data_IF_529728958259
#
_entry.id   IF_529728958259
#
_cell.length_a   1.000
_cell.length_b   1.000
_cell.length_c   1.000
_cell.angle_alpha   90.00
_cell.angle_beta   90.00
_cell.angle_gamma   90.00
#
_symmetry.space_group_name_H-M   'P 1'
#
loop_
_entity.id
_entity.type
_entity.pdbx_description
1 polymer ?
#
# COMPACT_ATOMS: atom_id res chain seq x y z
N UNK A 1 -19.77 -1.86 -40.15
CA UNK A 1 -18.50 -1.46 -40.38
C UNK A 1 -18.55 -0.85 -39.41
N UNK A 2 -18.81 0.51 -38.50
CA UNK A 2 -18.11 1.71 -37.73
C UNK A 2 -17.67 1.01 -36.47
N UNK A 3 -18.25 -0.21 -36.09
CA UNK A 3 -17.66 -1.17 -34.97
C UNK A 3 -15.76 -2.15 -35.02
N UNK A 4 -16.01 -1.91 -36.51
CA UNK A 4 -14.52 -2.50 -36.71
C UNK A 4 -13.63 -1.51 -37.21
N UNK A 5 -14.11 -0.71 -37.51
CA UNK A 5 -13.02 0.99 -37.68
C UNK A 5 -12.58 1.34 -36.24
N UNK A 6 -13.62 1.38 -35.45
CA UNK A 6 -13.15 1.57 -33.80
C UNK A 6 -12.48 0.59 -33.76
N UNK A 7 -12.47 -0.78 -33.59
CA UNK A 7 -11.45 -2.45 -33.39
C UNK A 7 -10.20 -1.27 -34.18
N UNK A 8 -9.78 -1.23 -35.35
CA UNK A 8 -8.68 -1.11 -35.96
C UNK A 8 -8.15 0.29 -35.32
N UNK A 9 -8.81 1.50 -34.95
CA UNK A 9 -8.23 2.29 -34.69
C UNK A 9 -7.42 2.28 -33.12
N UNK A 10 -8.35 2.05 -32.23
CA UNK A 10 -7.83 1.41 -31.26
C UNK A 10 -6.36 0.48 -30.71
N UNK A 11 -6.61 -0.58 -31.90
CA UNK A 11 -5.15 -1.40 -31.93
C UNK A 11 -3.59 -0.49 -32.58
N UNK A 12 -4.09 0.16 -33.51
CA UNK A 12 -2.78 1.33 -33.86
C UNK A 12 -2.77 2.14 -32.75
N UNK A 13 -3.28 2.42 -31.71
CA UNK A 13 -2.94 3.28 -30.62
C UNK A 13 -2.54 3.01 -29.79
N UNK A 14 -2.34 1.53 -29.28
CA UNK A 14 -2.08 0.68 -28.37
C UNK A 14 -0.75 0.14 -28.78
N UNK A 15 -0.53 -0.41 -30.10
CA UNK A 15 1.13 -0.29 -30.18
C UNK A 15 1.60 0.49 -30.24
N UNK A 16 1.90 1.71 -29.95
CA UNK A 16 2.88 3.35 -30.01
C UNK A 16 2.92 3.32 -28.45
N UNK A 17 2.28 2.42 -27.30
CA UNK A 17 2.82 2.66 -25.72
C UNK A 17 4.70 1.49 -25.65
N UNK A 18 4.14 0.74 -26.36
CA UNK A 18 5.72 -0.55 -26.37
C UNK A 18 6.55 0.27 -26.50
N UNK A 19 7.68 -0.06 -26.00
CA UNK A 19 9.15 0.23 -25.73
C UNK A 19 9.91 -0.97 -26.61
N UNK A 20 11.16 -0.70 -27.45
CA UNK A 20 11.91 -1.79 -27.73
C UNK A 20 12.60 -2.76 -26.62
N UNK A 21 12.58 -3.71 -26.70
CA UNK A 21 12.68 -5.46 -25.82
C UNK A 21 13.75 -5.45 -25.83
N UNK A 22 14.79 -5.33 -27.14
CA UNK A 22 16.23 -5.63 -26.89
C UNK A 22 17.16 -4.83 -26.24
N UNK A 23 16.61 -4.25 -25.27
CA UNK A 23 17.48 -2.94 -25.17
C UNK A 23 16.84 -2.05 -23.67
N UNK A 24 16.10 -2.59 -23.40
CA UNK A 24 14.59 -1.95 -22.13
C UNK A 24 15.21 -1.59 -21.24
N UNK A 25 16.18 -2.21 -20.86
CA UNK A 25 16.64 -1.90 -19.53
C UNK A 25 17.88 -0.11 -19.54
N UNK A 26 18.29 0.05 -20.38
CA UNK A 26 18.65 1.15 -20.85
C UNK A 26 18.12 2.61 -21.38
N UNK A 27 16.95 2.05 -22.04
CA UNK A 27 15.40 2.72 -23.05
C UNK A 27 14.72 2.98 -21.94
N UNK A 28 14.58 1.73 -21.19
CA UNK A 28 12.76 2.56 -20.40
C UNK A 28 12.71 3.42 -20.00
N UNK A 29 14.04 3.83 -19.11
CA UNK A 29 13.93 4.95 -18.24
C UNK A 29 14.00 6.01 -18.91
N UNK A 30 14.14 6.29 -20.16
CA UNK A 30 14.35 7.23 -21.17
C UNK A 30 12.85 7.62 -21.77
N UNK A 31 12.32 6.59 -22.02
CA UNK A 31 11.14 6.63 -22.89
C UNK A 31 10.10 6.81 -22.07
N UNK A 32 9.81 6.53 -20.65
CA UNK A 32 9.07 6.97 -20.33
C UNK A 32 8.75 8.15 -19.05
N UNK A 33 9.57 8.83 -19.56
CA UNK A 33 10.38 10.22 -18.70
C UNK A 33 9.54 11.21 -19.79
N UNK A 34 9.84 10.92 -20.79
CA UNK A 34 9.65 11.96 -22.17
C UNK A 34 8.38 12.87 -21.67
N UNK A 35 7.19 12.02 -21.44
CA UNK A 35 6.18 13.37 -21.31
C UNK A 35 6.30 14.40 -19.43
N UNK A 36 7.34 13.35 -18.52
CA UNK A 36 7.48 14.10 -17.08
C UNK A 36 8.58 15.42 -17.62
N UNK A 37 9.66 15.14 -18.72
CA UNK A 37 10.33 16.43 -19.05
C UNK A 37 9.72 17.11 -19.88
N UNK A 38 8.43 16.98 -20.67
CA UNK A 38 7.74 17.59 -21.33
C UNK A 38 6.70 18.70 -20.78
N UNK A 39 6.94 18.30 -19.30
CA UNK A 39 6.16 19.24 -18.48
C UNK A 39 6.80 19.99 -18.05
N UNK A 40 8.03 20.15 -17.66
CA UNK A 40 8.98 21.09 -17.18
C UNK A 40 8.79 22.42 -18.07
N UNK A 41 8.34 22.39 -19.70
CA UNK A 41 8.61 23.35 -20.31
C UNK A 41 7.27 24.68 -20.02
N UNK A 42 6.39 23.80 -18.98
CA UNK A 42 4.75 24.63 -18.73
C UNK A 42 5.43 25.27 -17.25
N UNK A 43 6.85 25.07 -16.53
CA UNK A 43 7.04 25.85 -15.23
C UNK A 43 8.06 27.21 -15.87
N UNK A 44 7.66 28.08 -15.57
CA UNK A 44 8.37 29.40 -16.00
C UNK A 44 9.71 29.59 -15.69
N UNK A 45 10.23 28.83 -14.34
CA UNK A 45 11.53 28.40 -13.82
C UNK A 45 12.19 27.53 -14.93
N UNK A 46 12.03 27.01 -15.49
CA UNK A 46 12.76 26.04 -17.18
C UNK A 46 12.82 26.84 -18.34
N UNK A 47 12.28 28.31 -18.40
CA UNK A 47 12.07 28.52 -19.65
C UNK A 47 13.48 28.72 -20.53
N UNK A 48 14.68 29.01 -20.49
CA UNK A 48 15.91 28.55 -20.26
C UNK A 48 16.10 27.56 -21.24
N UNK A 49 15.52 26.31 -20.37
CA UNK A 49 15.63 25.10 -20.53
C UNK A 49 14.83 24.39 -22.27
N UNK A 50 13.62 25.68 -22.69
CA UNK A 50 12.55 24.72 -23.12
C UNK A 50 13.23 23.91 -24.87
N UNK A 51 14.15 24.58 -25.54
CA UNK A 51 14.48 24.47 -26.42
C UNK A 51 15.89 23.23 -26.04
N UNK A 52 16.59 23.13 -25.31
CA UNK A 52 17.10 21.78 -24.80
C UNK A 52 16.43 20.83 -24.82
N UNK A 53 15.23 21.15 -23.79
CA UNK A 53 14.11 19.63 -23.64
C UNK A 53 13.60 19.26 -24.84
N UNK A 54 12.95 20.25 -26.28
CA UNK A 54 12.33 19.82 -27.19
C UNK A 54 13.64 18.73 -27.71
N UNK A 55 14.31 19.81 -28.31
CA UNK A 55 15.67 18.81 -28.80
C UNK A 55 15.79 17.07 -28.10
N UNK A 56 15.76 16.89 -26.85
CA UNK A 56 16.00 15.57 -26.06
C UNK A 56 14.90 14.93 -26.50
N UNK A 57 13.73 15.64 -26.58
CA UNK A 57 12.50 14.53 -26.96
C UNK A 57 12.58 14.30 -28.39
N UNK A 58 12.95 15.18 -29.60
CA UNK A 58 13.07 14.90 -30.46
C UNK A 58 13.73 13.29 -30.84
N UNK A 59 15.04 13.61 -29.93
CA UNK A 59 15.98 12.90 -30.14
C UNK A 59 15.83 11.32 -29.41
N UNK A 60 14.84 11.33 -28.15
CA UNK A 60 14.30 10.25 -27.39
C UNK A 60 13.27 9.66 -28.67
N UNK A 61 12.53 10.15 -29.41
CA UNK A 61 11.34 9.33 -29.97
C UNK A 61 12.41 8.63 -31.64
N UNK A 62 13.35 9.64 -32.21
CA UNK A 62 14.12 8.85 -33.50
C UNK A 62 14.54 8.01 -32.45
N UNK A 63 15.80 7.82 -31.55
CA UNK A 63 16.25 6.47 -31.08
C UNK A 63 15.32 5.32 -30.73
N UNK A 64 13.87 5.99 -30.34
CA UNK A 64 12.86 4.97 -30.45
C UNK A 64 12.50 4.29 -31.49
N UNK A 65 12.40 4.97 -32.19
CA UNK A 65 12.17 4.53 -33.80
C UNK A 65 13.16 3.84 -34.31
N UNK A 66 14.44 3.72 -33.97
CA UNK A 66 15.34 3.35 -34.49
C UNK A 66 15.42 1.57 -33.85
N UNK A 67 15.19 2.00 -32.26
CA UNK A 67 15.80 0.61 -31.28
C UNK A 67 14.00 -0.10 -32.06
N UNK A 68 13.10 0.29 -32.57
CA UNK A 68 12.27 -1.03 -32.65
C UNK A 68 12.06 -1.63 -34.19
N UNK A 69 13.18 -0.63 -35.05
CA UNK A 69 13.89 -1.47 -36.34
C UNK A 69 15.24 -2.10 -36.22
N UNK A 70 15.73 -2.52 -34.51
CA UNK A 70 16.97 -3.03 -34.84
C UNK A 70 16.39 -4.34 -34.12
N UNK A 71 16.60 -5.92 -34.99
CA UNK A 71 17.14 -6.77 -34.83
C UNK A 71 18.01 -7.82 -34.13
N UNK A 72 18.10 -8.93 -33.92
CA UNK A 72 19.12 -10.23 -33.66
C UNK A 72 19.50 -10.15 -34.92
N UNK A 73 19.70 -9.50 -36.15
CA UNK A 73 20.24 -9.77 -36.86
C UNK A 73 20.96 -8.67 -37.48
N UNK A 74 20.46 -7.23 -37.01
CA UNK A 74 20.82 -6.28 -37.56
C UNK A 74 22.85 -6.26 -36.98
N UNK A 75 23.31 -5.14 -38.43
CA UNK A 75 24.75 -5.32 -38.03
C UNK A 75 25.22 -5.05 -36.79
N UNK A 76 26.59 -5.24 -35.86
CA UNK A 76 26.78 -4.99 -34.91
C UNK A 76 27.46 -3.72 -34.51
N UNK A 77 27.54 -2.62 -35.69
CA UNK A 77 28.35 -1.28 -35.53
C UNK A 77 26.60 -0.54 -35.17
N UNK A 78 25.76 -0.72 -35.82
CA UNK A 78 24.40 -0.02 -35.75
C UNK A 78 23.68 -0.71 -34.44
N UNK A 79 24.07 -1.53 -33.86
CA UNK A 79 23.62 -2.26 -32.35
C UNK A 79 24.64 -1.34 -31.38
N UNK A 80 25.93 -0.88 -31.88
CA UNK A 80 27.06 -0.50 -30.78
C UNK A 80 26.88 0.97 -30.83
N UNK A 81 25.90 1.43 -31.82
CA UNK A 81 25.94 3.55 -32.23
C UNK A 81 24.90 3.73 -31.49
N UNK A 82 23.64 2.73 -31.46
CA UNK A 82 22.47 2.64 -30.59
C UNK A 82 22.51 3.09 -29.04
N UNK A 83 23.64 1.70 -28.88
CA UNK A 83 23.85 1.84 -27.51
C UNK A 83 24.61 3.18 -26.95
N UNK A 84 25.20 4.10 -28.12
CA UNK A 84 26.00 4.80 -27.54
C UNK A 84 24.83 5.79 -27.51
N UNK A 85 23.90 5.92 -28.43
CA UNK A 85 22.69 6.89 -28.22
C UNK A 85 22.17 6.82 -26.77
N UNK A 86 21.92 5.84 -26.82
CA UNK A 86 21.03 5.84 -25.33
C UNK A 86 22.18 6.04 -24.32
N UNK A 87 23.35 5.93 -24.47
CA UNK A 87 23.98 6.15 -23.00
C UNK A 87 24.34 7.81 -23.03
N UNK A 88 23.87 8.46 -24.45
CA UNK A 88 23.86 9.72 -24.51
C UNK A 88 22.79 10.68 -24.02
N UNK A 89 21.86 9.70 -24.40
CA UNK A 89 20.71 10.20 -23.73
C UNK A 89 19.81 10.06 -22.83
N UNK A 90 20.49 9.14 -21.89
CA UNK A 90 21.06 8.55 -20.56
C UNK A 90 21.39 9.72 -19.91
N UNK A 91 22.12 10.45 -19.80
CA UNK A 91 23.29 11.02 -19.07
C UNK A 91 22.49 12.56 -19.58
N UNK A 92 21.78 13.03 -20.65
CA UNK A 92 20.44 13.92 -20.24
C UNK A 92 19.67 13.98 -19.67
N UNK A 93 18.57 12.82 -20.34
CA UNK A 93 17.86 12.36 -18.58
C UNK A 93 17.77 12.46 -17.63
N UNK A 94 18.96 12.57 -17.09
CA UNK A 94 19.46 12.19 -15.80
C UNK A 94 19.72 13.71 -15.38
N UNK A 95 20.55 14.34 -16.36
CA UNK A 95 21.04 16.01 -15.89
C UNK A 95 19.45 16.66 -15.91
N UNK A 96 17.86 16.34 -16.31
CA UNK A 96 17.13 17.10 -16.00
C UNK A 96 16.27 16.66 -14.20
N UNK A 97 16.90 15.48 -14.30
CA UNK A 97 16.25 15.15 -13.06
C UNK A 97 17.37 15.66 -11.64
N UNK A 98 18.42 16.12 -11.90
CA UNK A 98 18.99 16.69 -11.40
C UNK A 98 19.08 18.18 -11.25
N UNK A 99 18.37 18.71 -12.64
CA UNK A 99 18.30 20.01 -12.22
C UNK A 99 16.96 20.03 -11.81
N UNK A 100 15.41 19.55 -11.45
CA UNK A 100 14.45 19.39 -10.63
C UNK A 100 15.08 19.25 -9.85
N UNK A 101 15.54 18.33 -9.47
CA UNK A 101 15.78 18.35 -8.03
C UNK A 101 16.60 19.78 -6.96
N UNK A 102 17.22 20.35 -7.97
CA UNK A 102 17.74 21.57 -7.28
C UNK A 102 17.08 22.39 -7.41
N UNK A 103 16.45 22.52 -8.47
CA UNK A 103 15.05 23.27 -8.08
C UNK A 103 14.12 23.11 -7.30
N UNK A 104 13.95 21.98 -7.07
CA UNK A 104 13.08 22.00 -5.51
C UNK A 104 13.50 22.35 -4.38
N UNK A 105 15.13 22.06 -4.14
CA UNK A 105 15.96 22.55 -3.21
C UNK A 105 15.71 24.15 -2.65
N UNK A 106 16.38 24.93 -4.23
CA UNK A 106 15.90 25.98 -4.43
C UNK A 106 14.77 26.84 -3.85
N UNK A 107 13.53 25.99 -4.44
CA UNK A 107 12.27 26.36 -3.83
C UNK A 107 12.09 26.62 -2.26
N UNK A 108 12.23 25.21 -1.73
CA UNK A 108 12.19 24.99 -0.60
C UNK A 108 12.91 26.05 0.38
N UNK A 109 13.89 26.31 0.22
CA UNK A 109 14.60 27.03 0.68
C UNK A 109 14.23 28.75 0.68
N UNK A 110 13.62 29.30 -0.28
CA UNK A 110 13.15 30.22 -0.79
C UNK A 110 11.46 30.52 -0.45
N UNK A 111 11.10 29.41 -0.17
CA UNK A 111 9.56 29.40 0.63
C UNK A 111 8.69 29.59 -0.98
N UNK A 112 8.96 28.90 -2.18
CA UNK A 112 8.44 29.25 -3.46
C UNK A 112 7.05 27.91 -3.18
N UNK A 113 6.42 28.37 -2.51
CA UNK A 113 5.31 27.13 -2.32
C UNK A 113 4.72 26.51 -4.02
N UNK A 114 4.48 27.51 -4.77
CA UNK A 114 4.22 27.15 -6.36
C UNK A 114 5.20 26.51 -6.70
N UNK A 115 6.10 26.71 -7.32
CA UNK A 115 7.14 26.04 -7.61
C UNK A 115 7.57 25.17 -7.11
N UNK A 116 7.48 24.81 -5.23
CA UNK A 116 7.74 23.58 -4.95
C UNK A 116 6.74 22.46 -5.44
N UNK A 117 5.34 23.18 -5.35
CA UNK A 117 4.03 22.63 -5.88
C UNK A 117 4.38 21.68 -7.67
N UNK A 118 4.41 22.46 -8.27
CA UNK A 118 4.69 22.34 -9.68
C UNK A 118 5.83 21.23 -9.67
N UNK A 119 7.06 21.11 -9.41
CA UNK A 119 8.17 20.33 -9.09
C UNK A 119 8.10 19.18 -8.15
N UNK A 120 7.27 19.11 -7.65
CA UNK A 120 6.94 17.22 -6.88
C UNK A 120 5.96 16.52 -7.69
N UNK A 121 4.90 17.28 -8.21
CA UNK A 121 4.00 16.70 -9.05
C UNK A 121 4.72 16.82 -10.95
N UNK A 122 5.74 17.25 -10.81
CA UNK A 122 6.57 16.79 -12.25
C UNK A 122 6.70 15.29 -12.77
N UNK A 123 6.39 14.58 -11.99
CA UNK A 123 6.95 13.10 -12.21
C UNK A 123 8.36 12.01 -12.00
N UNK A 124 9.28 14.17 -12.50
CA UNK A 124 10.66 13.73 -12.05
C UNK A 124 11.45 13.34 -10.59
N UNK A 125 10.89 14.13 -9.80
CA UNK A 125 11.18 13.61 -8.24
C UNK A 125 10.84 11.90 -7.68
N UNK A 126 11.90 12.00 -7.47
CA UNK A 126 11.39 10.31 -6.19
C UNK A 126 10.81 11.01 -4.81
N UNK A 127 9.50 10.89 -5.14
CA UNK A 127 8.55 11.05 -3.95
C UNK A 127 8.63 10.16 -3.05
N UNK A 128 8.81 9.20 -3.58
CA UNK A 128 9.10 7.70 -1.91
C UNK A 128 10.16 8.58 -1.40
N UNK A 129 11.42 9.04 -1.93
CA UNK A 129 12.57 8.93 -1.20
C UNK A 129 12.73 10.02 -0.44
N UNK A 130 12.00 10.97 -1.28
CA UNK A 130 11.62 12.39 -0.57
C UNK A 130 10.09 13.07 -0.23
N UNK A 131 9.56 12.23 1.07
CA UNK A 131 8.29 11.81 1.40
C UNK A 131 8.50 12.91 2.92
N UNK A 132 9.78 12.46 3.44
CA UNK A 132 9.65 13.04 4.78
C UNK A 132 9.61 14.72 4.00
N UNK A 133 11.02 14.90 3.63
CA UNK A 133 10.66 16.18 3.22
C UNK A 133 9.57 17.13 2.38
N UNK A 134 9.18 16.82 1.42
CA UNK A 134 7.83 16.72 1.18
C UNK A 134 6.70 17.05 2.05
N UNK A 135 6.37 16.49 3.26
CA UNK A 135 5.63 16.90 4.07
C UNK A 135 5.62 17.76 5.37
N UNK A 136 7.05 17.56 5.35
CA UNK A 136 7.46 18.80 6.20
C UNK A 136 7.28 19.82 6.21
N UNK A 137 7.61 20.71 4.50
CA UNK A 137 7.58 21.62 3.72
C UNK A 137 6.11 22.35 3.42
N UNK A 138 5.22 21.09 3.50
CA UNK A 138 3.68 21.02 3.24
C UNK A 138 3.44 22.08 4.29
N UNK A 139 3.76 20.77 5.46
CA UNK A 139 3.24 21.00 7.15
C UNK A 139 3.47 23.10 7.64
N UNK A 140 4.26 22.99 7.37
CA UNK A 140 5.09 24.31 7.42
C UNK A 140 4.19 25.86 6.84
N UNK A 141 3.69 24.74 5.45
CA UNK A 141 3.19 26.05 4.76
C UNK A 141 1.64 25.79 4.07
N UNK A 142 1.17 25.05 5.15
CA UNK A 142 -0.11 24.82 4.88
C UNK A 142 -1.30 25.67 4.28
N UNK A 143 -1.08 26.81 4.21
CA UNK A 143 -1.86 27.75 4.09
C UNK A 143 -1.90 28.36 2.23
N UNK A 144 -0.45 27.97 2.27
CA UNK A 144 -0.30 28.43 0.40
C UNK A 144 -0.21 27.13 -0.33
N UNK A 145 0.05 26.08 -0.04
CA UNK A 145 -0.12 24.72 -0.96
C UNK A 145 -1.43 23.95 -0.76
N UNK A 146 -1.82 23.56 -1.79
CA UNK A 146 -2.88 22.77 -2.05
C UNK A 146 -2.46 21.37 -1.88
N UNK A 147 -3.04 20.88 -0.82
CA UNK A 147 -2.68 19.63 -1.38
C UNK A 147 -2.67 18.29 -1.83
N UNK A 148 -3.20 18.59 -3.15
CA UNK A 148 -3.68 17.98 -4.75
C UNK A 148 -2.12 17.46 -4.74
N UNK A 149 -2.50 15.71 -5.81
CA UNK A 149 -1.46 15.20 -6.24
C UNK A 149 -0.70 14.71 -5.41
N UNK A 150 0.30 14.89 -5.64
CA UNK A 150 1.38 13.99 -4.26
C UNK A 150 0.95 13.81 -2.97
N UNK A 151 1.01 15.00 -2.60
CA UNK A 151 0.71 15.36 -1.21
C UNK A 151 -0.71 14.68 -0.74
N UNK A 152 -1.74 14.82 -1.28
CA UNK A 152 -3.15 14.00 -1.36
C UNK A 152 -2.85 13.11 -1.04
N UNK A 153 -2.07 12.14 -2.07
CA UNK A 153 -1.78 10.57 -2.63
C UNK A 153 -1.53 10.20 -0.89
N UNK A 154 -0.41 11.03 -0.29
CA UNK A 154 0.75 10.96 0.98
C UNK A 154 -0.56 11.00 2.16
N UNK A 155 -1.20 11.86 2.57
CA UNK A 155 -2.63 12.23 3.52
C UNK A 155 -3.35 10.92 3.27
N UNK A 156 -3.88 10.32 2.35
CA UNK A 156 -5.15 9.61 1.82
C UNK A 156 -4.24 8.30 2.60
N UNK A 157 -2.63 8.22 2.22
CA UNK A 157 -2.66 6.77 2.73
C UNK A 157 -2.24 6.68 3.90
N UNK A 158 -1.91 7.15 4.75
CA UNK A 158 -1.58 7.62 5.81
C UNK A 158 -2.89 7.46 6.55
N UNK A 159 -4.28 8.14 6.14
CA UNK A 159 -5.25 7.86 6.78
C UNK A 159 -5.78 6.46 6.29
N UNK A 160 -5.84 5.95 5.35
CA UNK A 160 -5.94 4.84 5.40
C UNK A 160 -5.51 3.86 6.24
N UNK A 161 -3.72 3.74 6.55
CA UNK A 161 -3.17 3.20 6.98
C UNK A 161 -4.20 3.38 9.04
N UNK A 162 -4.37 4.05 9.34
CA UNK A 162 -4.84 4.57 10.59
C UNK A 162 -6.23 4.01 10.42
N UNK A 163 -6.95 4.24 9.79
CA UNK A 163 -8.70 3.40 9.92
C UNK A 163 -8.29 1.59 10.00
N UNK A 164 -7.50 1.11 9.03
CA UNK A 164 -6.97 -0.40 9.28
C UNK A 164 -6.34 -0.73 10.45
N UNK A 165 -5.42 0.34 11.03
CA UNK A 165 -4.72 -0.21 12.49
C UNK A 165 -6.09 -0.10 13.32
N UNK A 166 -6.98 1.16 13.74
CA UNK A 166 -8.47 1.23 14.48
C UNK A 166 -9.02 0.16 13.69
N UNK A 167 -9.33 -0.60 13.33
CA UNK A 167 -10.36 -1.82 12.10
C UNK A 167 -9.77 -2.65 13.59
N UNK A 168 -8.14 -3.12 13.32
CA UNK A 168 -7.78 -4.27 13.70
C UNK A 168 -7.60 -4.33 15.49
N UNK A 169 -7.15 -2.86 15.88
CA UNK A 169 -7.66 -3.04 17.02
C UNK A 169 -9.47 -3.09 17.97
N UNK A 170 -9.93 -3.04 17.00
CA UNK A 170 -11.99 -3.11 17.27
C UNK A 170 -11.95 -4.47 17.40
N UNK A 171 -11.84 -5.22 16.29
CA UNK A 171 -12.10 -6.80 16.08
C UNK A 171 -11.02 -7.26 17.07
N UNK A 172 -9.78 -7.18 17.58
CA UNK A 172 -9.14 -8.04 18.27
C UNK A 172 -10.06 -7.44 19.85
N UNK A 173 -10.52 -6.68 20.22
CA UNK A 173 -10.89 -6.27 21.57
C UNK A 173 -12.96 -6.81 21.36
N UNK A 174 -13.21 -7.16 20.39
CA UNK A 174 -14.43 -7.86 19.88
C UNK A 174 -14.20 -9.22 20.18
N UNK A 175 -13.01 -9.92 19.65
CA UNK A 175 -12.69 -11.51 19.87
C UNK A 175 -12.62 -11.66 21.21
N UNK A 176 -12.15 -11.31 22.01
CA UNK A 176 -11.51 -11.17 23.38
C UNK A 176 -12.63 -10.82 24.10
N UNK A 177 -13.27 -10.25 24.09
CA UNK A 177 -14.96 -10.09 24.61
C UNK A 177 -15.60 -11.73 24.40
N UNK A 178 -15.92 -11.72 23.19
CA UNK A 178 -16.26 -13.24 23.12
C UNK A 178 -15.90 -14.22 23.79
N UNK A 179 -14.49 -14.31 23.82
CA UNK A 179 -13.55 -15.51 24.49
C UNK A 179 -13.76 -15.58 25.86
N UNK A 180 -14.17 -14.53 26.17
CA UNK A 180 -14.48 -14.33 28.18
C UNK A 180 -15.95 -14.27 28.28
N UNK A 181 -16.62 -14.30 27.47
CA UNK A 181 -18.45 -14.73 27.37
C UNK A 181 -18.07 -16.04 27.13
N UNK A 182 -17.97 -16.62 26.05
CA UNK A 182 -17.96 -18.05 25.85
C UNK A 182 -16.99 -19.35 27.15
N UNK A 183 -15.98 -18.14 27.57
CA UNK A 183 -15.48 -18.91 28.91
C UNK A 183 -16.28 -18.83 30.30
N UNK A 184 -17.09 -18.00 30.91
CA UNK A 184 -18.15 -17.78 31.55
C UNK A 184 -19.47 -18.26 31.26
N UNK A 185 -19.62 -18.41 30.19
CA UNK A 185 -21.02 -19.93 30.09
C UNK A 185 -20.16 -21.47 30.13
N UNK A 186 -19.48 -21.29 29.57
CA UNK A 186 -18.51 -23.14 29.97
C UNK A 186 -18.50 -22.93 31.63
N UNK A 187 -18.08 -21.84 32.07
CA UNK A 187 -17.77 -22.18 33.93
C UNK A 187 -19.30 -22.45 34.80
N UNK A 188 -20.38 -21.69 34.03
CA UNK A 188 -21.98 -21.42 34.91
C UNK A 188 -22.29 -22.68 34.61
N UNK A 189 -22.08 -23.81 33.24
CA UNK A 189 -22.15 -25.05 32.86
C UNK A 189 -21.93 -25.80 33.64
N UNK A 190 -20.29 -25.78 33.57
CA UNK A 190 -19.97 -26.82 34.84
C UNK A 190 -20.24 -26.18 36.14
N UNK A 191 -20.59 -24.63 36.66
CA UNK A 191 -20.89 -24.98 38.01
C UNK A 191 -22.17 -25.54 38.68
N UNK A 192 -23.15 -25.46 37.35
CA UNK A 192 -24.49 -26.06 37.40
C UNK A 192 -24.56 -27.59 37.69
N UNK A 193 -23.62 -28.26 36.73
CA UNK A 193 -23.47 -29.85 36.38
C UNK A 193 -22.58 -30.63 38.42
N UNK A 194 -22.10 -29.49 39.28
CA UNK A 194 -21.39 -29.48 40.07
C UNK A 194 -22.09 -29.14 41.28
N UNK A 195 -23.31 -28.50 41.45
CA UNK A 195 -24.70 -28.38 41.84
C UNK A 195 -25.19 -29.53 41.89
N UNK A 196 -25.70 -30.09 40.83
CA UNK A 196 -26.78 -31.22 40.52
C UNK A 196 -26.29 -32.63 41.42
N UNK A 197 -24.84 -32.51 40.47
CA UNK A 197 -24.02 -34.27 41.08
C UNK A 197 -23.56 -33.56 43.31
N UNK A 198 -24.04 -32.64 43.83
CA UNK A 198 -23.87 -32.59 44.78
C UNK A 198 -24.96 -32.80 45.35
N UNK A 199 -26.02 -32.05 45.25
CA UNK A 199 -27.67 -32.74 45.64
C UNK A 199 -28.06 -34.02 45.13
N UNK A 200 -27.35 -34.67 44.80
CA UNK A 200 -27.86 -35.61 44.07
C UNK A 200 -26.77 -36.64 45.11
N UNK A 201 -25.81 -36.43 45.50
CA UNK A 201 -24.87 -37.19 46.73
C UNK A 201 -25.66 -37.01 48.20
N UNK A 202 -26.38 -35.55 48.13
CA UNK A 202 -26.57 -35.52 49.74
C UNK A 202 -27.76 -36.06 49.42
N UNK A 203 -28.67 -36.58 48.77
CA UNK A 203 -30.03 -36.87 49.24
C UNK A 203 -29.31 -38.34 48.89
N UNK A 204 -28.72 -38.75 48.47
CA UNK A 204 -28.47 -40.42 48.89
C UNK A 204 -27.65 -40.30 50.62
N UNK A 205 -26.94 -39.99 50.72
CA UNK A 205 -26.68 -39.99 51.76
C UNK A 205 -27.85 -39.76 52.73
N UNK A 206 -28.34 -38.86 52.61
CA UNK A 206 -29.99 -38.49 53.28
C UNK A 206 -30.78 -39.83 53.73
N UNK A 207 -30.80 -40.71 52.89
CA UNK A 207 -31.71 -41.67 52.51
C UNK A 207 -30.74 -42.82 52.83
N UNK A 208 -29.44 -42.95 52.87
CA UNK A 208 -28.80 -44.21 53.60
C UNK A 208 -28.93 -43.86 54.86
N UNK A 209 -28.82 -42.81 55.81
CA UNK A 209 -28.62 -42.43 57.07
C UNK A 209 -30.20 -42.91 57.63
N UNK A 210 -31.41 -42.61 56.88
CA UNK A 210 -32.81 -42.93 57.03
C UNK A 210 -32.52 -44.03 57.34
N UNK A 211 -32.06 -44.88 56.36
CA UNK A 211 -31.93 -46.43 56.40
C UNK A 211 -31.21 -47.27 56.99
N UNK A 212 -30.54 -46.66 57.91
CA UNK A 212 -29.23 -46.52 59.27
C UNK A 212 -30.54 -46.58 60.51
N UNK A 213 -30.65 -45.51 60.71
CA UNK A 213 -31.56 -45.16 61.65
C UNK A 213 -32.87 -46.03 62.12
N UNK A 214 -34.00 -46.16 60.45
CA UNK A 214 -35.04 -47.85 60.66
C UNK A 214 -34.67 -48.68 61.05
N UNK A 215 -33.25 -49.21 60.66
CA UNK A 215 -32.75 -50.73 61.32
C UNK A 215 -32.56 -50.47 62.68
N UNK A 216 -31.30 -49.42 62.96
CA UNK A 216 -31.51 -49.23 64.65
C UNK A 216 -32.66 -49.38 65.23
N UNK A 217 -33.36 -48.77 65.04
CA UNK A 217 -34.87 -48.65 65.88
C UNK A 217 -35.87 -50.05 65.74
N UNK A 218 -35.56 -50.73 64.58
CA UNK A 218 -35.97 -51.93 64.54
C UNK A 218 -35.12 -53.16 65.69
N UNK A 219 -33.77 -52.42 65.39
CA UNK A 219 -32.71 -53.77 66.90
C UNK A 219 -33.07 -53.35 68.02
N UNK A 220 -33.51 -52.06 68.38
CA UNK A 220 -33.53 -51.70 69.89
C UNK A 220 -34.96 -52.03 70.11
N UNK A 221 -36.05 -51.50 69.44
CA UNK A 221 -37.39 -52.43 69.23
C UNK A 221 -37.22 -53.47 69.82
N UNK A 222 -36.89 -54.77 68.71
CA UNK A 222 -36.55 -56.24 69.46
C UNK A 222 -35.75 -56.65 70.16
N UNK A 223 -34.83 -55.68 70.59
CA UNK A 223 -33.93 -55.51 71.89
C UNK A 223 -34.72 -55.36 73.46
N UNK A 224 -35.72 -54.64 73.34
CA UNK A 224 -36.30 -54.09 74.52
C UNK A 224 -37.54 -55.20 74.70
N UNK A 225 -38.00 -55.76 73.74
CA UNK A 225 -39.39 -56.87 73.57
C UNK A 225 -38.39 -58.19 74.05
N UNK A 226 -37.10 -58.67 74.21
CA UNK A 226 -36.44 -59.70 74.71
C UNK A 226 -36.08 -59.34 76.05
N UNK A 227 -36.27 -58.25 77.32
CA UNK A 227 -36.13 -57.74 78.77
C UNK A 227 -37.62 -57.53 79.22
#
# INVERSE_FOLDING_TARGET
>A
MLKLFILFFTFTTLLFSANPRVYESLGNPIYNNIENIKKLTTIGDFYLYVDGINHYIVNVELAKQLGFSLGKDSAPEMRNKYLQTLRKLSKENNYYKRLVQRTLEAAIQNGDSLLFSKLINSGLIDTKANKKKILTYYFKHKKDINPSGIIQSFLDRDATLLKRRNEAIRRRKLLKKKREKEKIERLRKEDEARQRALENRLDREVEKQKREIREEQREELLKSLKE
#
